data_IF_371835416882
#
_entry.id   IF_371835416882
#
_cell.length_a   1.000
_cell.length_b   1.000
_cell.length_c   1.000
_cell.angle_alpha   90.00
_cell.angle_beta   90.00
_cell.angle_gamma   90.00
#
_symmetry.space_group_name_H-M   'P 1'
#
loop_
_entity.id
_entity.type
_entity.pdbx_description
1 polymer ?
#
# COMPACT_ATOMS: atom_id res chain seq x y z
N UNK A 1 -11.55 -13.43 9.79
CA UNK A 1 -11.16 -15.13 10.61
C UNK A 1 -9.98 -14.96 10.66
N UNK A 2 -9.55 -16.31 11.65
CA UNK A 2 -8.15 -16.21 12.29
C UNK A 2 -7.48 -16.82 10.84
N UNK A 3 -8.07 -17.61 9.74
CA UNK A 3 -7.12 -17.69 8.34
C UNK A 3 -7.07 -15.94 7.85
N UNK A 4 -7.78 -15.59 7.65
CA UNK A 4 -7.21 -14.66 7.17
C UNK A 4 -6.25 -13.26 7.85
N UNK A 5 -6.08 -13.64 9.01
CA UNK A 5 -4.76 -12.80 9.73
C UNK A 5 -3.58 -13.83 9.74
N UNK A 6 -3.84 -15.25 9.45
CA UNK A 6 -2.38 -15.63 8.88
C UNK A 6 -2.49 -15.81 7.69
N UNK A 7 -3.03 -15.53 6.77
CA UNK A 7 -2.45 -14.94 5.18
C UNK A 7 -1.76 -13.20 5.66
N UNK A 8 -2.41 -12.47 6.24
CA UNK A 8 -1.69 -11.37 6.73
C UNK A 8 -0.54 -11.19 7.23
N UNK A 9 -0.20 -12.28 8.11
CA UNK A 9 1.29 -12.68 8.58
C UNK A 9 1.68 -12.97 8.16
N UNK A 10 1.74 -14.18 7.29
CA UNK A 10 2.70 -14.78 6.21
C UNK A 10 2.95 -13.06 4.93
N UNK A 11 2.03 -12.50 4.29
CA UNK A 11 2.47 -11.55 3.70
C UNK A 11 3.47 -10.36 4.78
N UNK A 12 3.23 -10.35 5.71
CA UNK A 12 4.08 -8.94 6.27
C UNK A 12 5.41 -9.73 6.02
N UNK A 13 5.53 -10.89 6.82
CA UNK A 13 7.29 -11.93 7.05
C UNK A 13 7.68 -11.53 5.31
N UNK A 14 6.83 -11.71 4.60
CA UNK A 14 7.39 -12.25 3.10
C UNK A 14 7.83 -10.51 3.05
N UNK A 15 6.89 -9.51 3.10
CA UNK A 15 7.57 -7.76 2.77
C UNK A 15 8.52 -7.40 3.95
N UNK A 16 8.88 -8.34 4.83
CA UNK A 16 9.76 -7.43 6.48
C UNK A 16 11.09 -7.15 5.31
N UNK A 17 11.40 -5.70 6.00
CA UNK A 17 12.22 -4.62 5.64
C UNK A 17 12.30 -4.60 4.32
N UNK A 18 11.81 -4.77 3.53
CA UNK A 18 11.46 -4.57 1.79
C UNK A 18 11.71 -2.99 1.74
N UNK A 19 12.62 -2.57 1.34
CA UNK A 19 12.91 -1.23 0.69
C UNK A 19 11.53 -0.29 -0.29
N UNK A 20 10.91 -1.35 -0.96
CA UNK A 20 10.25 -0.88 -1.75
C UNK A 20 8.94 -1.94 -1.83
N UNK A 21 7.72 -1.40 -1.79
CA UNK A 21 6.70 -2.36 -2.12
C UNK A 21 5.66 -1.89 -3.14
N UNK A 22 5.61 -2.69 -4.14
CA UNK A 22 4.60 -1.93 -5.18
C UNK A 22 3.45 -3.18 -4.65
N UNK A 23 2.13 -2.81 -4.73
CA UNK A 23 0.98 -3.45 -4.62
C UNK A 23 -0.39 -2.97 -4.89
N UNK A 24 -1.23 -3.52 -5.68
CA UNK A 24 -2.47 -2.91 -5.39
C UNK A 24 -3.14 -2.83 -4.55
N UNK A 25 -4.34 -1.44 -4.79
CA UNK A 25 -4.53 -0.41 -3.48
C UNK A 25 -6.08 0.21 -4.19
N UNK A 26 -6.70 -0.55 -5.27
CA UNK A 26 -7.54 0.36 -5.87
C UNK A 26 -8.84 0.77 -5.23
N UNK A 27 -9.32 0.32 -4.20
CA UNK A 27 -10.35 0.97 -3.98
C UNK A 27 -9.82 1.41 -1.94
N UNK A 28 -10.72 2.97 -1.95
CA UNK A 28 -10.78 3.12 -0.87
C UNK A 28 -11.54 2.55 0.32
N UNK A 29 -11.56 2.89 1.33
CA UNK A 29 -12.36 2.61 2.46
C UNK A 29 -13.87 2.26 2.27
N UNK A 30 -14.28 3.27 1.62
CA UNK A 30 -15.91 3.48 1.42
C UNK A 30 -16.03 2.44 0.43
N UNK A 31 -15.52 2.47 -0.73
CA UNK A 31 -15.38 1.29 -2.01
C UNK A 31 -15.41 0.28 -1.70
N UNK A 32 -14.60 -0.22 -0.81
CA UNK A 32 -13.92 -1.73 -0.45
C UNK A 32 -15.20 -2.50 -0.33
N UNK A 33 -16.23 -2.27 0.89
CA UNK A 33 -17.51 -3.03 1.02
C UNK A 33 -18.03 -3.51 0.08
N UNK A 34 -18.00 -2.87 -0.83
CA UNK A 34 -19.04 -3.35 -2.36
C UNK A 34 -18.16 -4.07 -3.19
N UNK A 35 -16.90 -4.27 -2.99
CA UNK A 35 -16.01 -4.84 -3.80
C UNK A 35 -15.06 -6.36 -3.20
N UNK A 36 -15.63 -6.64 -1.50
CA UNK A 36 -15.03 -7.70 -1.41
C UNK A 36 -15.64 -8.98 -1.95
N UNK A 37 -14.18 -9.65 -2.35
CA UNK A 37 -14.19 -10.78 -3.18
C UNK A 37 -13.99 -10.75 -4.62
N UNK A 38 -14.06 -9.66 -5.01
CA UNK A 38 -13.23 -9.37 -6.35
C UNK A 38 -11.53 -9.22 -6.43
N UNK A 39 -10.82 -9.63 -5.93
CA UNK A 39 -9.76 -9.59 -5.81
C UNK A 39 -8.76 -8.76 -5.82
N UNK A 40 -9.25 -7.20 -5.21
CA UNK A 40 -8.07 -6.32 -5.05
C UNK A 40 -8.34 -5.45 -3.89
N UNK A 41 -7.42 -5.11 -3.34
CA UNK A 41 -7.08 -5.07 -2.14
C UNK A 41 -7.77 -2.87 -1.61
N UNK A 42 -7.94 -2.90 -0.31
CA UNK A 42 -8.39 -1.79 0.06
C UNK A 42 -6.76 -1.01 0.63
N UNK A 43 -6.28 0.48 0.40
CA UNK A 43 -5.59 1.14 0.63
C UNK A 43 -5.39 1.27 2.27
N UNK A 44 -6.19 1.16 3.08
CA UNK A 44 -6.25 1.05 4.44
C UNK A 44 -5.16 -0.07 5.01
N UNK A 45 -5.62 -1.46 4.19
CA UNK A 45 -5.00 -2.40 4.65
C UNK A 45 -3.75 -3.01 4.30
N UNK A 46 -3.57 -2.29 2.97
CA UNK A 46 -2.12 -1.87 2.56
C UNK A 46 -0.74 -0.89 3.16
N UNK A 47 -1.66 -0.15 3.88
CA UNK A 47 -0.74 0.52 4.52
C UNK A 47 -0.33 -0.01 5.79
N UNK A 48 -1.55 -0.50 6.68
CA UNK A 48 -1.51 -1.44 7.39
C UNK A 48 -0.15 -2.71 7.54
N UNK A 49 -0.48 -3.31 6.06
CA UNK A 49 0.71 -4.35 5.69
C UNK A 49 2.08 -3.90 5.66
N UNK A 50 2.35 -2.69 4.82
CA UNK A 50 3.62 -2.24 4.69
C UNK A 50 4.47 -1.99 5.64
N UNK A 51 3.49 -1.31 7.36
CA UNK A 51 3.82 -0.64 7.90
C UNK A 51 4.35 -2.01 9.11
N UNK A 52 3.22 -2.86 9.04
CA UNK A 52 3.74 -4.18 9.48
C UNK A 52 5.05 -4.94 9.41
N UNK A 53 4.89 -4.91 7.85
CA UNK A 53 6.44 -5.42 7.42
C UNK A 53 7.48 -4.46 7.38
N UNK A 54 7.75 -3.09 8.35
CA UNK A 54 8.51 -2.48 7.90
C UNK A 54 9.15 -1.53 6.96
N UNK A 55 8.10 -1.94 5.67
CA UNK A 55 8.59 -1.46 4.17
C UNK A 55 8.79 0.12 4.68
N UNK A 56 10.20 0.70 3.46
CA UNK A 56 10.28 1.70 3.52
C UNK A 56 9.08 2.86 2.31
N UNK A 57 9.08 2.54 1.18
CA UNK A 57 8.62 3.06 0.64
C UNK A 57 7.44 2.26 -0.44
N UNK A 58 5.72 2.53 -0.22
CA UNK A 58 4.95 1.79 -0.51
C UNK A 58 4.37 2.75 -1.82
N UNK A 59 4.58 1.70 -2.82
CA UNK A 59 3.68 2.54 -4.28
C UNK A 59 2.29 1.81 -4.47
N UNK A 60 0.99 2.48 -4.27
CA UNK A 60 -0.06 2.53 -4.27
C UNK A 60 -0.19 1.94 -6.09
N UNK A 61 -0.32 0.99 -6.44
CA UNK A 61 -0.64 0.31 -7.89
C UNK A 61 -2.15 -0.33 -8.44
N UNK A 62 -2.47 -0.38 -9.62
CA UNK A 62 -3.38 -0.97 -10.43
C UNK A 62 -4.75 -0.40 -9.73
N UNK A 63 -4.57 0.94 -10.22
CA UNK A 63 -5.57 1.48 -10.27
C UNK A 63 -7.22 1.43 -10.57
N UNK A 64 -8.34 1.72 -9.83
CA UNK A 64 -9.73 1.75 -10.95
C UNK A 64 -9.56 2.29 -12.22
N UNK A 65 -9.89 1.68 -13.23
CA UNK A 65 -10.25 2.46 -14.33
C UNK A 65 -11.18 3.68 -14.54
N UNK A 66 -12.33 3.62 -13.71
CA UNK A 66 -12.91 4.73 -13.72
C UNK A 66 -12.52 5.75 -12.52
N UNK A 67 -11.44 5.36 -11.51
CA UNK A 67 -10.87 7.08 -11.19
C UNK A 67 -10.02 7.85 -11.88
N UNK A 68 -10.28 8.65 -11.53
CA UNK A 68 -9.24 10.19 -11.99
C UNK A 68 -8.63 10.39 -10.73
N UNK A 69 -7.34 11.46 -11.51
CA UNK A 69 -6.61 11.33 -10.89
C UNK A 69 -6.78 12.47 -9.62
N UNK A 70 -7.66 13.29 -9.42
CA UNK A 70 -7.84 14.00 -8.22
C UNK A 70 -8.46 12.78 -7.37
N UNK A 71 -8.93 11.19 -7.51
CA UNK A 71 -9.18 10.48 -6.77
C UNK A 71 -8.29 9.66 -6.51
N UNK A 72 -7.19 9.49 -7.12
CA UNK A 72 -6.08 8.58 -6.67
C UNK A 72 -4.86 9.11 -5.69
N UNK A 73 -5.16 10.95 -6.20
CA UNK A 73 -4.62 12.01 -5.41
C UNK A 73 -5.19 11.96 -4.18
N UNK A 74 -6.47 12.00 -3.63
CA UNK A 74 -7.26 11.85 -2.15
C UNK A 74 -6.86 10.30 -1.23
N UNK A 75 -6.75 8.96 -2.53
CA UNK A 75 -6.35 8.13 -2.12
C UNK A 75 -4.78 7.45 -1.50
N UNK A 76 -3.80 8.76 -2.07
CA UNK A 76 -2.92 9.13 -1.62
C UNK A 76 -2.91 9.70 -0.54
N UNK A 77 -3.54 10.78 -0.41
CA UNK A 77 -3.65 11.84 0.95
C UNK A 77 -4.38 11.16 2.03
N UNK A 78 -5.04 10.42 2.03
CA UNK A 78 -5.94 9.45 3.04
C UNK A 78 -4.36 8.17 3.30
N UNK A 79 -4.21 7.85 2.60
CA UNK A 79 -2.42 6.46 3.06
C UNK A 79 -1.52 7.55 4.23
N UNK A 80 -1.15 8.63 3.44
CA UNK A 80 -0.26 8.99 4.33
C UNK A 80 -0.97 9.80 5.88
N UNK A 81 -2.22 10.12 5.91
CA UNK A 81 -2.74 10.60 7.34
C UNK A 81 -3.09 9.18 7.94
N UNK A 82 -3.22 7.84 6.89
CA UNK A 82 -2.88 6.61 7.91
C UNK A 82 -1.65 6.19 8.37
N UNK A 83 -0.55 6.72 7.52
CA UNK A 83 0.68 6.15 8.39
C UNK A 83 1.32 7.63 9.53
N UNK A 84 0.69 8.52 9.61
CA UNK A 84 1.03 10.03 10.31
C UNK A 84 -0.03 9.44 11.74
N UNK A 85 -1.13 8.65 11.92
CA UNK A 85 -2.28 8.16 12.81
C UNK A 85 -1.42 7.13 13.19
N UNK A 86 -0.83 6.30 12.49
CA UNK A 86 -0.01 5.05 12.97
C UNK A 86 1.44 5.16 13.79
N UNK A 87 1.59 6.67 13.68
CA UNK A 87 3.54 7.23 13.63
C UNK A 87 4.21 6.41 12.89
N UNK A 88 3.91 5.84 12.19
CA UNK A 88 4.68 5.30 11.33
C UNK A 88 5.87 6.17 10.52
N UNK A 89 6.90 5.67 9.76
CA UNK A 89 7.58 6.10 8.84
C UNK A 89 7.85 5.46 7.48
N UNK A 90 6.69 5.59 6.69
CA UNK A 90 6.25 4.66 5.29
C UNK A 90 6.03 6.15 4.53
N UNK A 91 6.69 5.89 3.30
CA UNK A 91 6.59 6.75 2.75
C UNK A 91 6.00 6.14 1.62
N UNK A 92 4.64 6.93 0.86
CA UNK A 92 3.35 6.76 0.07
C UNK A 92 3.34 7.51 -0.98
N UNK A 93 3.31 6.64 -2.32
CA UNK A 93 3.45 7.40 -3.79
C UNK A 93 2.05 6.58 -4.39
N UNK A 94 1.24 7.20 -5.74
CA UNK A 94 0.85 6.71 -6.71
C UNK A 94 1.97 6.30 -7.78
N UNK A 95 1.96 5.07 -7.89
CA UNK A 95 2.61 4.61 -8.97
C UNK A 95 1.63 5.27 -10.12
N UNK A 96 2.21 5.64 -11.23
CA UNK A 96 1.54 6.10 -12.80
C UNK A 96 2.75 5.89 -13.95
N UNK A 97 2.03 5.45 -15.00
CA UNK A 97 2.85 5.45 -16.40
C UNK A 97 4.26 6.59 -16.37
N UNK A 98 4.96 5.79 -16.65
CA UNK A 98 6.64 6.36 -16.93
C UNK A 98 6.98 6.56 -15.58
N UNK A 99 6.71 6.57 -14.28
CA UNK A 99 7.34 6.60 -12.87
C UNK A 99 8.76 5.76 -13.31
N UNK A 100 9.81 6.46 -12.64
CA UNK A 100 11.07 5.37 -12.70
C UNK A 100 11.56 5.33 -10.92
N UNK A 101 12.04 4.30 -10.32
CA UNK A 101 12.20 4.53 -8.80
C UNK A 101 13.68 3.41 -8.61
N UNK A 102 14.58 4.42 -8.61
CA UNK A 102 16.21 3.48 -8.37
C UNK A 102 16.04 3.10 -7.24
N UNK A 103 16.42 1.78 -7.31
CA UNK A 103 16.49 0.89 -5.77
C UNK A 103 18.08 1.86 -5.62
N UNK A 104 18.39 2.44 -4.39
CA UNK A 104 19.75 2.61 -4.03
C UNK A 104 20.49 1.28 -3.60
N UNK A 105 21.29 1.49 -3.54
CA UNK A 105 22.18 0.19 -3.03
C UNK A 105 22.70 0.35 -1.50
N UNK A 106 22.27 -0.32 -1.03
CA UNK A 106 22.83 -0.94 -0.02
C UNK A 106 23.88 -0.01 0.87
N UNK A 107 24.01 1.13 1.82
CA UNK A 107 24.70 1.60 2.46
C UNK A 107 25.90 0.16 2.95
N UNK A 108 26.75 -0.27 2.48
CA UNK A 108 27.54 -0.99 3.40
C UNK A 108 27.97 -0.61 4.81
N UNK A 109 27.37 -0.71 5.60
CA UNK A 109 28.11 -0.23 7.04
C UNK A 109 28.57 -1.52 7.63
#
# INVERSE_FOLDING_TARGET
AAYARAQDQRLIQFIQDARVLIIDAQYDATEYPSHVGWGHSCVDDVVDLALGGRVKNLFLFHHDPDHDDDQISRMVAHARELVTARRGDLRVEAAREGLEYVLPLADNR
#
